data_IF_513258681318
#
_entry.id   IF_513258681318
#
_cell.length_a   1.000
_cell.length_b   1.000
_cell.length_c   1.000
_cell.angle_alpha   90.00
_cell.angle_beta   90.00
_cell.angle_gamma   90.00
#
_symmetry.space_group_name_H-M   'P 1'
#
loop_
_entity.id
_entity.type
_entity.pdbx_description
1 polymer ?
#
# COMPACT_ATOMS: atom_id res chain seq x y z
N UNK A 1 -29.79 57.69 19.11
CA UNK A 1 -29.47 57.05 20.02
C UNK A 1 -30.40 55.67 20.83
N UNK A 2 -31.90 55.57 20.59
CA UNK A 2 -32.04 54.43 20.31
C UNK A 2 -31.91 53.89 19.58
N UNK A 3 -31.21 54.05 18.51
CA UNK A 3 -30.56 53.04 17.62
C UNK A 3 -29.51 52.50 18.33
N UNK A 4 -28.82 52.35 19.39
CA UNK A 4 -27.99 51.28 19.89
C UNK A 4 -28.40 50.35 20.83
N UNK A 5 -29.58 50.65 21.80
CA UNK A 5 -30.13 49.74 22.37
C UNK A 5 -31.03 49.34 21.26
N UNK A 6 -31.38 49.80 20.40
CA UNK A 6 -31.76 48.81 19.11
C UNK A 6 -31.38 48.08 18.40
N UNK A 7 -29.76 49.04 18.45
CA UNK A 7 -29.00 47.38 17.50
C UNK A 7 -28.16 45.98 18.77
N UNK A 8 -28.31 46.48 19.88
CA UNK A 8 -28.05 45.68 21.33
C UNK A 8 -28.90 44.66 21.04
N UNK A 9 -30.77 45.03 20.76
CA UNK A 9 -31.61 44.26 20.96
C UNK A 9 -31.41 43.67 19.26
N UNK A 10 -31.70 44.31 18.54
CA UNK A 10 -31.95 43.59 17.08
C UNK A 10 -30.83 42.88 17.42
N UNK A 11 -29.88 42.58 17.49
CA UNK A 11 -28.55 41.89 17.83
C UNK A 11 -28.95 40.68 18.37
N UNK A 12 -29.51 40.91 19.68
CA UNK A 12 -29.79 39.83 20.80
C UNK A 12 -31.17 39.25 20.14
N UNK A 13 -32.17 39.70 19.50
CA UNK A 13 -33.29 39.40 18.83
C UNK A 13 -32.65 38.05 17.38
N UNK A 14 -32.16 38.96 16.85
CA UNK A 14 -31.63 37.96 15.47
C UNK A 14 -30.76 36.57 15.50
N UNK A 15 -30.01 36.89 17.10
CA UNK A 15 -29.85 35.61 17.45
C UNK A 15 -30.67 34.69 18.32
N UNK A 16 -31.46 35.15 18.77
CA UNK A 16 -32.88 34.07 19.95
C UNK A 16 -33.89 33.54 18.44
N UNK A 17 -34.02 34.25 17.45
CA UNK A 17 -34.43 33.95 16.24
C UNK A 17 -33.72 33.80 15.52
N UNK A 18 -32.72 32.43 15.16
CA UNK A 18 -32.51 31.88 14.24
C UNK A 18 -33.49 31.61 13.24
N UNK A 19 -34.35 32.06 12.30
CA UNK A 19 -35.04 31.82 11.16
C UNK A 19 -33.94 31.97 10.27
N UNK A 20 -33.04 30.55 9.92
CA UNK A 20 -32.72 30.47 8.29
C UNK A 20 -33.12 31.70 6.96
N UNK A 21 -32.19 32.61 6.89
CA UNK A 21 -32.18 33.13 6.02
C UNK A 21 -31.64 34.90 6.39
N UNK A 22 -30.44 34.62 7.05
CA UNK A 22 -29.60 36.09 6.74
C UNK A 22 -28.39 35.76 6.60
N UNK A 23 -28.05 35.96 5.06
CA UNK A 23 -26.58 36.25 4.61
C UNK A 23 -25.47 36.88 4.97
N UNK A 24 -25.39 36.70 6.34
CA UNK A 24 -23.96 37.38 6.73
C UNK A 24 -23.56 37.26 8.26
N UNK A 25 -21.71 37.11 8.29
CA UNK A 25 -21.58 36.35 9.18
C UNK A 25 -21.72 37.06 10.67
N UNK A 26 -21.74 36.15 11.81
CA UNK A 26 -21.59 36.41 12.81
C UNK A 26 -20.36 37.66 13.41
N UNK A 27 -19.36 37.04 12.86
CA UNK A 27 -18.37 37.80 13.18
C UNK A 27 -18.45 39.41 12.58
N UNK A 28 -18.46 39.83 11.74
CA UNK A 28 -18.89 41.23 10.96
C UNK A 28 -20.42 42.07 11.43
N UNK A 29 -21.14 41.12 12.58
CA UNK A 29 -22.12 41.67 13.10
C UNK A 29 -21.52 42.29 14.71
N UNK A 30 -20.68 41.28 14.89
CA UNK A 30 -20.11 41.98 16.32
C UNK A 30 -19.09 42.76 16.32
N UNK A 31 -18.12 43.06 15.25
CA UNK A 31 -17.29 43.68 14.90
C UNK A 31 -17.94 44.83 14.47
N UNK A 32 -19.26 45.58 13.84
CA UNK A 32 -19.79 46.45 13.58
C UNK A 32 -20.60 47.29 14.84
N UNK A 33 -20.97 46.09 15.52
CA UNK A 33 -21.01 46.65 17.18
C UNK A 33 -20.08 47.16 18.07
N UNK A 34 -19.11 46.19 17.86
CA UNK A 34 -17.99 46.82 18.28
C UNK A 34 -17.46 48.36 18.47
N UNK A 35 -17.38 48.50 16.74
CA UNK A 35 -17.13 49.76 16.60
C UNK A 35 -18.15 51.28 16.63
N UNK A 36 -19.93 50.67 16.71
CA UNK A 36 -20.52 51.87 17.08
C UNK A 36 -20.35 51.73 18.60
N UNK A 37 -19.98 51.07 18.89
CA UNK A 37 -20.18 51.14 20.93
C UNK A 37 -18.73 51.75 21.27
N UNK A 38 -17.84 51.90 20.26
CA UNK A 38 -16.65 52.20 20.11
C UNK A 38 -16.79 53.54 20.19
N UNK A 39 -17.38 54.18 18.79
CA UNK A 39 -17.89 55.37 18.50
C UNK A 39 -18.58 56.03 20.12
N UNK A 40 -19.90 55.65 20.59
CA UNK A 40 -20.04 56.06 21.27
C UNK A 40 -19.61 56.12 23.25
N UNK A 41 -18.00 55.21 23.01
CA UNK A 41 -17.73 55.40 24.20
C UNK A 41 -16.69 56.33 23.76
N UNK A 42 -16.14 56.84 22.87
CA UNK A 42 -15.59 58.21 22.74
C UNK A 42 -16.11 59.26 22.16
N UNK A 43 -17.38 59.23 22.65
CA UNK A 43 -17.91 60.36 22.92
C UNK A 43 -17.89 61.47 24.16
N UNK A 44 -17.57 60.88 25.28
CA UNK A 44 -17.22 61.32 26.62
C UNK A 44 -16.05 62.38 26.05
N UNK A 45 -15.32 62.27 25.70
CA UNK A 45 -14.17 62.46 24.83
C UNK A 45 -14.04 64.15 24.37
N UNK A 46 -15.50 64.43 23.65
CA UNK A 46 -15.89 65.79 23.34
C UNK A 46 -17.18 65.97 24.19
N UNK A 47 -16.56 66.84 25.40
CA UNK A 47 -16.94 67.06 26.59
C UNK A 47 -18.38 67.94 26.31
N UNK A 48 -18.11 69.06 25.19
CA UNK A 48 -19.22 70.04 24.65
C UNK A 48 -20.46 69.01 24.27
N UNK A 49 -20.23 67.97 23.37
CA UNK A 49 -21.05 67.36 22.62
C UNK A 49 -21.72 66.51 23.73
N UNK A 50 -20.88 65.50 24.31
CA UNK A 50 -21.23 64.93 25.57
C UNK A 50 -22.45 65.80 26.44
N UNK A 51 -22.20 66.94 26.63
CA UNK A 51 -23.25 67.94 27.58
C UNK A 51 -24.29 68.68 26.90
N UNK A 52 -24.06 68.75 25.79
CA UNK A 52 -25.18 69.07 24.54
C UNK A 52 -26.50 67.91 24.53
N UNK A 53 -25.80 66.63 24.90
CA UNK A 53 -27.03 65.89 24.55
C UNK A 53 -27.75 64.82 25.48
N UNK A 54 -27.10 65.86 26.87
CA UNK A 54 -27.34 65.31 28.31
C UNK A 54 -26.67 63.67 28.81
N UNK A 55 -25.26 63.95 28.44
CA UNK A 55 -24.71 62.24 28.04
C UNK A 55 -25.26 61.61 29.54
N UNK A 56 -24.57 62.17 30.57
CA UNK A 56 -24.54 61.83 31.87
C UNK A 56 -26.18 61.09 32.37
N UNK A 57 -27.02 62.00 31.96
CA UNK A 57 -28.37 61.52 32.31
C UNK A 57 -28.53 60.34 31.74
N UNK A 58 -28.40 60.13 31.07
CA UNK A 58 -28.54 59.06 29.61
C UNK A 58 -27.48 57.72 30.26
N UNK A 59 -26.45 57.67 30.55
CA UNK A 59 -25.62 57.17 31.00
C UNK A 59 -26.24 56.34 32.32
N UNK A 60 -26.83 57.30 33.19
CA UNK A 60 -27.20 56.82 34.35
C UNK A 60 -28.72 56.22 34.22
N UNK A 61 -29.21 57.04 33.51
CA UNK A 61 -30.29 55.73 32.93
C UNK A 61 -30.23 54.20 32.30
N UNK A 62 -29.32 54.67 31.73
CA UNK A 62 -28.83 52.82 30.97
C UNK A 62 -27.87 52.26 31.70
N UNK A 63 -27.55 52.47 33.08
CA UNK A 63 -26.52 51.96 33.71
C UNK A 63 -27.24 50.58 34.55
N UNK A 64 -28.69 50.91 35.32
CA UNK A 64 -29.44 49.44 35.49
C UNK A 64 -29.12 48.55 34.28
N UNK A 65 -29.62 48.74 32.97
CA UNK A 65 -29.58 47.97 32.22
C UNK A 65 -28.48 47.36 31.65
N UNK A 66 -27.71 47.91 31.34
CA UNK A 66 -25.59 47.22 31.35
C UNK A 66 -25.32 46.26 32.48
N UNK A 67 -26.12 46.48 33.59
CA UNK A 67 -25.42 45.76 35.08
C UNK A 67 -26.68 44.51 34.98
N UNK A 68 -27.90 45.01 34.64
CA UNK A 68 -28.62 43.64 34.63
C UNK A 68 -28.52 42.42 33.40
N UNK A 69 -27.51 43.56 32.11
CA UNK A 69 -27.70 42.38 31.13
C UNK A 69 -26.01 41.95 31.05
N UNK A 70 -24.89 42.46 31.92
CA UNK A 70 -23.61 42.07 32.64
C UNK A 70 -24.14 40.67 33.38
N UNK A 71 -24.92 40.55 34.41
CA UNK A 71 -25.33 39.65 35.30
C UNK A 71 -25.89 38.48 34.51
N UNK A 72 -26.97 38.84 33.36
CA UNK A 72 -27.91 37.80 32.98
C UNK A 72 -26.51 36.77 32.03
N UNK A 73 -25.99 38.02 31.01
CA UNK A 73 -24.93 37.08 30.26
C UNK A 73 -23.72 36.18 30.56
N UNK A 74 -23.42 36.78 32.28
CA UNK A 74 -22.35 36.63 32.69
C UNK A 74 -23.01 34.95 33.66
N UNK A 75 -24.13 34.56 34.60
CA UNK A 75 -24.77 33.70 34.38
C UNK A 75 -25.13 32.66 33.69
N UNK A 76 -25.79 32.65 32.62
CA UNK A 76 -26.11 32.12 31.46
C UNK A 76 -24.75 31.36 31.13
N UNK A 77 -23.38 32.14 30.77
CA UNK A 77 -22.26 31.61 30.58
C UNK A 77 -21.61 30.83 31.69
N UNK A 78 -21.87 30.78 32.76
CA UNK A 78 -20.79 30.66 33.55
C UNK A 78 -22.12 28.94 33.77
N UNK A 79 -23.28 28.69 33.38
CA UNK A 79 -24.15 27.80 33.29
C UNK A 79 -23.32 26.76 31.77
N UNK A 80 -23.19 27.58 30.70
CA UNK A 80 -22.99 27.00 30.04
C UNK A 80 -21.30 26.18 30.14
N UNK A 81 -20.25 26.89 30.70
CA UNK A 81 -19.31 26.66 31.20
C UNK A 81 -19.45 25.56 32.03
N UNK A 82 -20.30 25.02 33.26
CA UNK A 82 -20.83 23.94 34.01
C UNK A 82 -21.18 23.10 33.40
N UNK A 83 -21.87 23.51 32.38
CA UNK A 83 -22.58 21.93 31.38
C UNK A 83 -21.42 21.31 30.09
N UNK A 84 -20.39 22.49 29.93
CA UNK A 84 -19.03 22.36 29.24
C UNK A 84 -20.05 22.16 27.50
N UNK A 85 -20.89 23.30 27.34
CA UNK A 85 -21.58 23.89 26.09
C UNK A 85 -20.98 24.69 25.54
N UNK A 86 -19.43 24.02 24.44
CA UNK A 86 -18.73 24.94 24.39
C UNK A 86 -19.03 25.59 23.20
N UNK A 87 -19.83 25.85 22.37
CA UNK A 87 -20.53 26.46 21.07
C UNK A 87 -21.33 27.56 21.46
N UNK A 88 -22.24 27.49 22.31
CA UNK A 88 -22.60 28.46 23.36
C UNK A 88 -21.88 29.12 23.86
N UNK A 89 -21.01 28.23 25.28
CA UNK A 89 -20.28 29.53 25.75
C UNK A 89 -19.52 30.41 24.59
N UNK A 90 -18.75 29.56 23.32
CA UNK A 90 -18.15 30.66 22.35
C UNK A 90 -19.62 31.59 21.54
N UNK A 91 -20.49 31.23 21.15
CA UNK A 91 -20.91 32.61 21.21
C UNK A 91 -21.74 33.36 22.12
N UNK A 92 -21.36 33.03 23.19
CA UNK A 92 -21.60 34.13 24.30
C UNK A 92 -20.64 35.06 24.96
N UNK A 93 -19.20 34.45 24.24
CA UNK A 93 -18.11 35.02 24.28
C UNK A 93 -17.51 36.43 23.54
N UNK A 94 -18.33 36.16 22.42
CA UNK A 94 -18.42 36.97 21.43
C UNK A 94 -18.91 38.50 21.38
N UNK A 95 -20.17 38.13 21.90
CA UNK A 95 -21.20 38.96 22.89
C UNK A 95 -20.01 39.87 23.82
N UNK A 96 -19.77 39.19 24.70
CA UNK A 96 -19.06 39.73 25.98
C UNK A 96 -17.91 40.57 25.18
N UNK A 97 -16.71 40.18 24.37
CA UNK A 97 -16.26 40.53 23.60
C UNK A 97 -16.64 41.84 23.30
N UNK A 98 -17.29 42.13 22.35
CA UNK A 98 -17.86 43.28 21.84
C UNK A 98 -18.61 44.30 22.90
N UNK A 99 -18.75 43.78 23.90
CA UNK A 99 -19.99 45.08 24.61
C UNK A 99 -18.28 45.20 25.91
N UNK A 100 -17.54 44.70 25.65
CA UNK A 100 -16.31 45.12 26.63
C UNK A 100 -15.78 46.67 26.68
N UNK A 101 -16.63 47.41 25.29
CA UNK A 101 -16.30 48.83 25.07
C UNK A 101 -16.99 49.55 25.80
N UNK A 102 -18.21 48.61 26.66
CA UNK A 102 -19.21 49.47 27.71
C UNK A 102 -18.45 49.79 29.29
N UNK A 103 -17.35 48.66 29.33
CA UNK A 103 -16.84 48.29 30.86
C UNK A 103 -16.25 49.77 31.68
N UNK A 104 -16.01 50.73 30.49
CA UNK A 104 -15.45 52.24 30.56
C UNK A 104 -16.77 53.17 30.94
N UNK A 105 -18.27 53.35 31.04
CA UNK A 105 -19.25 53.33 31.79
C UNK A 105 -19.10 52.57 32.86
N UNK A 106 -19.07 51.73 32.99
CA UNK A 106 -19.85 50.59 34.26
C UNK A 106 -18.37 51.06 35.54
N UNK A 107 -17.39 51.29 34.96
CA UNK A 107 -16.17 51.40 35.94
C UNK A 107 -16.51 51.26 37.28
N UNK A 108 -17.39 52.48 37.88
CA UNK A 108 -17.66 52.27 39.44
C UNK A 108 -18.71 51.25 40.06
N UNK A 109 -19.46 50.50 39.46
CA UNK A 109 -19.99 49.64 39.23
C UNK A 109 -19.33 47.91 39.62
N UNK A 110 -18.91 47.80 38.14
CA UNK A 110 -18.29 46.67 37.61
C UNK A 110 -16.61 46.34 38.55
N UNK A 111 -15.97 47.46 39.06
CA UNK A 111 -14.85 47.51 40.16
C UNK A 111 -13.53 46.79 39.44
N UNK A 112 -13.66 46.71 37.93
CA UNK A 112 -12.97 46.04 37.38
C UNK A 112 -13.12 44.36 36.50
N UNK A 113 -14.54 43.92 36.79
CA UNK A 113 -15.27 42.96 36.66
C UNK A 113 -16.11 42.99 35.38
N UNK A 114 -15.80 43.79 34.59
CA UNK A 114 -16.74 43.98 33.61
C UNK A 114 -16.78 43.26 32.29
N UNK A 115 -17.74 43.14 31.57
CA UNK A 115 -17.67 42.06 30.68
C UNK A 115 -16.35 41.77 29.34
N UNK A 116 -15.63 42.61 29.53
CA UNK A 116 -14.25 42.38 28.90
C UNK A 116 -13.09 41.67 30.20
N UNK A 117 -13.16 41.94 31.46
CA UNK A 117 -12.22 40.71 32.60
C UNK A 117 -12.88 39.31 32.32
N UNK A 118 -14.25 39.36 32.71
CA UNK A 118 -15.00 38.53 32.18
C UNK A 118 -15.44 37.56 30.74
N UNK A 119 -14.94 37.96 30.01
CA UNK A 119 -14.36 37.72 28.09
C UNK A 119 -13.05 37.01 28.12
N UNK A 120 -12.03 37.70 28.88
CA UNK A 120 -10.16 36.90 29.33
C UNK A 120 -10.63 35.49 30.13
N UNK A 121 -11.53 35.70 31.26
CA UNK A 121 -11.53 34.56 31.96
C UNK A 121 -11.78 32.98 30.95
N UNK A 122 -13.11 33.38 30.37
CA UNK A 122 -13.79 32.28 29.95
C UNK A 122 -12.88 31.64 28.72
N UNK A 123 -12.30 32.64 27.64
CA UNK A 123 -11.35 32.87 26.39
C UNK A 123 -9.99 32.01 27.28
N UNK A 124 -9.75 32.07 27.95
CA UNK A 124 -8.49 30.84 28.79
C UNK A 124 -8.82 29.44 28.75
N UNK A 125 -10.10 29.01 29.38
CA UNK A 125 -10.73 28.09 29.19
C UNK A 125 -10.78 27.35 27.73
N UNK A 126 -11.36 28.18 26.73
CA UNK A 126 -12.03 28.06 25.34
C UNK A 126 -10.72 27.55 24.68
N UNK A 127 -9.53 28.22 24.82
CA UNK A 127 -8.29 28.20 24.62
C UNK A 127 -7.89 27.15 24.87
N UNK A 128 -7.80 26.81 25.96
CA UNK A 128 -7.19 25.72 26.61
C UNK A 128 -8.00 24.06 26.23
N UNK A 129 -9.15 24.34 25.90
CA UNK A 129 -9.95 23.07 25.30
C UNK A 129 -9.52 22.89 23.52
N UNK A 130 -9.40 24.01 23.41
CA UNK A 130 -8.81 24.29 21.69
C UNK A 130 -7.51 23.13 21.42
N UNK A 131 -6.56 23.78 22.47
CA UNK A 131 -5.36 23.08 21.98
C UNK A 131 -5.38 21.74 22.83
N UNK A 132 -6.00 21.27 23.63
CA UNK A 132 -5.64 19.45 23.78
C UNK A 132 -6.67 19.23 22.57
N UNK A 133 -7.37 19.27 22.10
CA UNK A 133 -8.30 18.56 20.83
C UNK A 133 -6.58 18.93 19.65
N UNK A 134 -6.30 20.39 19.58
CA UNK A 134 -5.10 20.17 18.57
C UNK A 134 -4.05 19.50 18.91
N UNK A 135 -3.49 19.07 19.94
CA UNK A 135 -2.27 18.35 19.97
C UNK A 135 -2.76 16.39 20.51
N UNK A 136 -4.29 16.31 19.97
CA UNK A 136 -4.87 15.33 20.09
C UNK A 136 -4.56 14.85 18.58
N UNK A 137 -5.18 15.75 17.51
CA UNK A 137 -4.88 15.82 16.29
C UNK A 137 -3.28 15.71 15.57
N UNK A 138 -2.77 16.21 16.25
CA UNK A 138 -0.85 15.57 15.85
C UNK A 138 -0.81 14.49 16.24
N UNK A 139 -1.11 13.94 17.61
CA UNK A 139 -0.64 12.70 18.09
C UNK A 139 -1.72 11.54 17.12
N UNK A 140 -2.84 11.57 16.84
CA UNK A 140 -2.81 11.01 15.83
C UNK A 140 -2.32 10.72 14.59
N UNK A 141 -1.76 11.91 13.86
CA UNK A 141 -1.59 11.81 12.66
C UNK A 141 0.19 11.20 13.32
N UNK A 142 0.87 11.81 14.10
CA UNK A 142 2.23 10.98 14.36
C UNK A 142 2.10 9.27 14.44
N UNK A 143 0.87 8.78 15.02
CA UNK A 143 0.79 7.56 14.97
C UNK A 143 0.28 6.79 13.42
N UNK A 144 -0.08 7.92 12.95
CA UNK A 144 -0.53 7.47 11.39
C UNK A 144 -1.81 7.04 11.15
N UNK A 145 -3.12 7.36 12.59
CA UNK A 145 -4.82 7.22 13.05
C UNK A 145 -4.98 8.05 12.20
N UNK A 146 -5.18 7.92 10.79
CA UNK A 146 -5.82 9.74 10.17
C UNK A 146 -7.56 9.46 10.28
N UNK A 147 -7.99 8.10 10.59
CA UNK A 147 -9.44 8.55 10.71
C UNK A 147 -9.69 9.19 12.12
N UNK A 148 -8.85 8.78 13.45
CA UNK A 148 -9.34 9.73 14.81
C UNK A 148 -8.26 11.04 14.66
N UNK A 149 -7.26 11.37 13.40
CA UNK A 149 -6.87 12.90 13.33
C UNK A 149 -8.58 12.99 12.50
N UNK A 150 -8.97 12.88 11.38
CA UNK A 150 -10.12 13.42 11.15
C UNK A 150 -11.31 13.59 11.72
N UNK A 151 -12.08 12.93 12.59
CA UNK A 151 -12.32 13.43 13.54
C UNK A 151 -12.52 14.22 14.68
N UNK A 152 -11.18 14.31 14.78
CA UNK A 152 -10.76 15.38 15.78
C UNK A 152 -10.45 16.36 15.53
N UNK A 153 -10.19 16.43 14.10
CA UNK A 153 -10.20 17.96 13.37
C UNK A 153 -11.71 18.39 13.08
N UNK A 154 -12.44 17.49 12.75
CA UNK A 154 -14.18 18.21 12.80
C UNK A 154 -14.27 18.61 14.37
N UNK A 155 -13.98 18.76 15.15
CA UNK A 155 -14.10 19.01 16.14
C UNK A 155 -13.27 19.90 16.75
N UNK A 156 -12.72 20.79 15.44
CA UNK A 156 -11.92 22.07 15.75
C UNK A 156 -12.21 22.86 14.96
N UNK A 157 -13.58 22.56 13.88
CA UNK A 157 -13.46 23.32 13.25
C UNK A 157 -14.73 24.22 14.05
N UNK A 158 -15.40 23.74 14.83
CA UNK A 158 -16.64 24.21 15.71
C UNK A 158 -15.35 24.89 17.11
N UNK A 159 -13.72 24.72 16.81
CA UNK A 159 -13.34 25.06 17.96
C UNK A 159 -12.06 26.30 17.38
N UNK A 160 -12.89 26.98 16.23
CA UNK A 160 -11.64 27.87 15.31
C UNK A 160 -9.98 27.81 16.10
N UNK A 161 -9.19 27.33 15.03
CA UNK A 161 -7.50 27.14 15.34
C UNK A 161 -7.14 28.58 15.36
N UNK A 162 -5.95 28.79 16.07
CA UNK A 162 -4.75 29.97 15.27
C UNK A 162 -4.48 29.47 14.49
N UNK A 163 -4.16 30.37 13.50
CA UNK A 163 -3.32 29.75 12.07
C UNK A 163 -1.35 29.64 12.47
N UNK A 164 -1.07 29.57 13.61
CA UNK A 164 0.13 28.88 13.65
C UNK A 164 -0.25 27.74 13.59
N UNK A 165 -1.14 26.70 14.56
CA UNK A 165 -1.88 25.14 14.89
C UNK A 165 -1.73 24.86 13.21
N UNK A 166 -2.35 25.23 13.31
CA UNK A 166 -3.52 24.63 11.23
C UNK A 166 -2.16 24.80 10.86
N UNK A 167 -1.17 25.43 10.63
CA UNK A 167 0.50 25.52 9.63
C UNK A 167 1.01 24.09 10.29
N UNK A 168 1.08 23.71 11.62
CA UNK A 168 1.86 22.71 11.94
C UNK A 168 0.93 21.57 11.64
N UNK A 169 -0.39 21.66 12.35
CA UNK A 169 -1.08 20.00 11.36
C UNK A 169 -0.81 19.67 9.98
N UNK A 170 -0.98 20.92 9.48
CA UNK A 170 -0.70 21.30 7.46
C UNK A 170 0.51 19.98 7.61
N UNK A 171 1.71 20.47 8.44
CA UNK A 171 3.09 20.74 8.14
C UNK A 171 3.78 18.59 8.19
N UNK A 172 2.81 18.64 9.69
CA UNK A 172 3.07 17.25 10.27
C UNK A 172 2.70 15.97 9.28
N UNK A 173 0.87 16.36 8.94
CA UNK A 173 0.55 15.47 8.00
C UNK A 173 1.21 15.04 6.71
N UNK A 174 1.45 16.36 6.06
CA UNK A 174 2.54 15.83 4.94
C UNK A 174 3.73 15.43 5.00
N UNK A 175 4.37 15.65 6.05
CA UNK A 175 5.55 14.78 6.51
C UNK A 175 5.23 13.42 6.61
N UNK A 176 4.55 12.92 7.61
CA UNK A 176 3.54 11.73 7.81
C UNK A 176 3.52 10.91 6.56
N UNK A 177 2.76 11.44 5.84
CA UNK A 177 2.16 10.99 4.38
C UNK A 177 3.42 10.88 3.79
N UNK A 178 4.22 11.55 3.59
CA UNK A 178 5.32 11.55 2.17
C UNK A 178 6.64 10.14 2.99
N UNK A 179 6.52 9.78 4.68
CA UNK A 179 7.54 8.97 5.30
C UNK A 179 6.85 7.88 4.64
N UNK A 180 5.26 7.57 4.67
CA UNK A 180 4.64 6.48 4.32
C UNK A 180 4.54 5.87 3.22
N UNK A 181 4.50 7.17 2.29
CA UNK A 181 4.80 6.53 0.55
C UNK A 181 6.29 6.34 0.45
N UNK A 182 7.22 7.09 1.05
CA UNK A 182 8.65 6.23 0.58
C UNK A 182 9.21 4.93 1.37
N UNK A 183 8.20 4.82 2.51
CA UNK A 183 8.88 3.39 3.49
C UNK A 183 7.90 2.72 2.65
N UNK A 184 6.87 2.80 2.22
CA UNK A 184 6.10 1.96 0.86
C UNK A 184 7.16 1.38 -0.37
N UNK A 185 7.42 2.41 -0.57
CA UNK A 185 8.27 2.34 -1.74
C UNK A 185 9.45 1.75 -2.14
N UNK A 186 10.42 2.22 -0.84
CA UNK A 186 11.28 1.25 -0.46
C UNK A 186 10.72 -0.40 0.13
N UNK A 187 9.96 -0.43 0.33
CA UNK A 187 9.52 -2.47 0.48
C UNK A 187 9.48 -3.00 -0.40
N UNK A 188 8.66 -2.09 -1.74
CA UNK A 188 8.50 -2.58 -3.40
C UNK A 188 10.01 -2.75 -3.88
N UNK A 189 10.88 -1.82 -3.90
CA UNK A 189 12.12 -1.83 -4.22
C UNK A 189 12.87 -2.94 -3.20
N UNK A 190 12.74 -3.55 -2.09
CA UNK A 190 13.35 -4.57 -1.25
C UNK A 190 12.50 -5.63 -2.02
N UNK A 191 11.31 -5.92 -2.30
CA UNK A 191 10.46 -6.93 -2.82
C UNK A 191 11.51 -7.24 -4.42
N UNK A 192 11.86 -6.35 -5.00
CA UNK A 192 12.72 -6.41 -6.72
C UNK A 192 14.07 -6.95 -5.80
N UNK A 193 14.15 -8.52 -5.97
CA UNK A 193 15.22 -9.23 -5.92
C UNK A 193 15.45 -9.95 -5.03
N UNK A 194 14.61 -10.11 -3.60
CA UNK A 194 14.13 -10.96 -2.44
C UNK A 194 13.19 -11.53 -2.09
N UNK A 195 12.28 -11.77 -3.49
CA UNK A 195 11.15 -12.39 -3.40
C UNK A 195 11.19 -13.87 -2.58
N UNK A 196 12.02 -14.58 -2.73
CA UNK A 196 12.60 -15.77 -2.24
C UNK A 196 12.70 -15.75 -0.54
N UNK A 197 12.43 -14.47 0.18
CA UNK A 197 12.88 -14.51 1.73
C UNK A 197 11.05 -14.67 2.47
N UNK A 198 10.34 -15.92 2.51
CA UNK A 198 9.29 -15.85 2.86
C UNK A 198 8.91 -15.28 4.22
N UNK A 199 9.33 -15.32 5.14
CA UNK A 199 9.32 -14.28 6.44
C UNK A 199 9.49 -13.06 6.57
N UNK A 200 10.89 -12.66 6.10
CA UNK A 200 10.99 -11.57 5.78
C UNK A 200 10.01 -10.94 4.80
N UNK A 201 9.18 -11.18 3.71
CA UNK A 201 8.55 -10.62 2.73
C UNK A 201 6.79 -10.53 3.71
N UNK A 202 6.85 -11.79 4.27
CA UNK A 202 5.07 -11.49 5.01
C UNK A 202 5.12 -10.12 5.84
N UNK A 203 6.24 -9.93 6.91
CA UNK A 203 6.38 -8.67 7.55
C UNK A 203 6.19 -7.09 6.75
N UNK A 204 6.93 -7.33 5.39
CA UNK A 204 7.92 -6.54 4.56
C UNK A 204 5.79 -5.99 4.19
N UNK A 205 5.32 -7.44 3.19
CA UNK A 205 4.13 -6.88 2.70
C UNK A 205 2.82 -6.24 3.38
N UNK A 206 2.89 -6.96 4.78
CA UNK A 206 1.72 -6.55 5.83
C UNK A 206 2.16 -4.92 5.87
N UNK A 207 3.50 -4.27 6.01
CA UNK A 207 3.70 -3.24 6.39
C UNK A 207 3.42 -2.11 5.25
N UNK A 208 3.37 -3.16 4.01
CA UNK A 208 2.98 -2.23 2.85
C UNK A 208 1.78 -1.91 2.72
N UNK A 209 0.97 -2.86 2.62
CA UNK A 209 -0.65 -3.05 3.06
C UNK A 209 -1.08 -1.94 3.86
N UNK A 210 -0.74 -1.47 5.13
CA UNK A 210 -1.35 -0.93 5.97
C UNK A 210 -0.82 0.30 5.76
N UNK A 211 0.41 1.01 4.97
CA UNK A 211 0.62 1.96 4.99
C UNK A 211 -0.18 2.18 3.49
N UNK A 212 -0.63 1.38 2.34
CA UNK A 212 -1.60 1.44 1.18
C UNK A 212 -2.90 2.14 1.86
N UNK A 213 -3.55 1.29 2.81
CA UNK A 213 -4.86 1.72 3.44
C UNK A 213 -4.68 2.92 4.66
N UNK A 214 -3.56 3.20 5.39
CA UNK A 214 -3.40 4.95 5.70
C UNK A 214 -4.03 6.00 4.70
N UNK A 215 -3.29 5.24 3.36
CA UNK A 215 -3.10 6.73 2.36
C UNK A 215 -5.00 6.50 1.56
N UNK A 216 -4.82 5.89 1.39
CA UNK A 216 -6.46 5.32 1.18
C UNK A 216 -7.35 6.25 1.78
N UNK A 217 -7.06 6.20 3.24
CA UNK A 217 -8.27 7.03 4.38
C UNK A 217 -8.06 8.39 4.37
N UNK A 218 -6.93 8.74 4.30
CA UNK A 218 -6.47 10.16 3.75
C UNK A 218 -7.57 10.66 2.46
N UNK A 219 -7.24 10.23 1.58
CA UNK A 219 -7.92 10.34 0.47
C UNK A 219 -9.66 9.95 0.19
N UNK A 220 -9.74 9.70 1.01
CA UNK A 220 -11.34 9.25 1.42
C UNK A 220 -11.91 10.42 2.51
N UNK A 221 -11.22 11.44 3.23
CA UNK A 221 -11.15 12.13 3.98
C UNK A 221 -11.05 13.72 3.91
N UNK A 222 -12.31 14.05 3.15
CA UNK A 222 -12.39 15.39 3.01
C UNK A 222 -11.73 17.00 3.85
N UNK A 223 -11.60 16.71 4.99
CA UNK A 223 -11.01 17.59 5.79
C UNK A 223 -9.84 17.45 5.93
N UNK A 224 -9.13 15.87 5.62
CA UNK A 224 -7.51 15.94 6.03
C UNK A 224 -7.00 16.33 4.56
N UNK A 225 -7.90 16.15 3.46
CA UNK A 225 -7.37 16.00 2.11
C UNK A 225 -6.76 17.78 1.84
N UNK A 226 -8.34 18.33 2.03
CA UNK A 226 -8.21 19.91 1.91
C UNK A 226 -7.45 20.71 2.78
N UNK A 227 -6.71 20.35 3.81
CA UNK A 227 -5.09 20.54 4.66
C UNK A 227 -4.14 20.62 3.80
N UNK A 228 -3.80 19.72 2.60
CA UNK A 228 -2.71 19.11 1.25
C UNK A 228 -2.71 20.10 0.51
N UNK A 229 -1.48 20.66 -0.10
CA UNK A 229 -1.34 21.30 -1.39
C UNK A 229 -1.60 20.55 -2.46
N UNK A 230 -2.26 20.75 -3.78
CA UNK A 230 -2.42 20.00 -4.76
C UNK A 230 -1.34 19.12 -5.20
N UNK A 231 -0.18 19.55 -5.15
CA UNK A 231 0.81 18.60 -5.42
C UNK A 231 0.67 17.51 -4.81
N UNK A 232 0.99 17.56 -3.16
CA UNK A 232 0.57 16.26 -2.27
C UNK A 232 -0.49 15.58 -2.96
N UNK A 233 -1.71 16.51 -2.93
CA UNK A 233 -2.88 15.42 -3.44
C UNK A 233 -3.08 14.93 -4.13
N UNK A 234 -1.94 15.37 -5.78
CA UNK A 234 -2.11 14.67 -6.92
C UNK A 234 -1.09 13.36 -6.68
N UNK A 235 0.31 13.29 -5.93
CA UNK A 235 1.33 12.50 -5.08
C UNK A 235 -0.06 11.41 -4.72
N UNK A 236 -0.69 11.16 -3.86
CA UNK A 236 -1.39 10.15 -2.76
C UNK A 236 -2.60 10.05 -4.07
N UNK A 237 -3.26 10.06 -4.92
CA UNK A 237 -4.03 9.99 -6.09
C UNK A 237 -3.22 9.20 -6.91
N UNK A 238 -2.17 9.28 -7.32
CA UNK A 238 -1.29 8.56 -8.12
C UNK A 238 -0.71 7.64 -7.65
N UNK A 239 -0.51 7.55 -6.25
CA UNK A 239 0.72 6.60 -5.25
C UNK A 239 -0.33 4.99 -5.23
N UNK A 240 -0.99 4.63 -5.51
CA UNK A 240 -1.28 3.16 -5.58
C UNK A 240 -1.20 2.78 -7.17
N UNK A 241 -1.24 3.66 -8.08
CA UNK A 241 -1.18 2.86 -9.62
C UNK A 241 0.21 3.24 -9.46
N UNK A 242 1.59 3.92 -9.45
CA UNK A 242 2.63 4.05 -9.21
C UNK A 242 3.21 2.73 -8.41
N UNK A 243 2.80 2.51 -7.26
CA UNK A 243 2.95 1.29 -6.53
C UNK A 243 2.70 -0.06 -7.31
N UNK A 244 1.04 0.22 -8.09
CA UNK A 244 0.74 -1.07 -8.76
C UNK A 244 2.45 -1.22 -10.09
N UNK A 245 2.10 -0.66 -11.02
CA UNK A 245 2.73 -0.58 -11.68
C UNK A 245 4.41 -1.42 -11.98
N UNK A 246 5.16 -0.74 -10.21
CA UNK A 246 6.15 -1.44 -10.15
C UNK A 246 6.24 -2.77 -9.55
N UNK A 247 4.71 -3.20 -8.80
CA UNK A 247 4.74 -4.43 -8.51
C UNK A 247 4.32 -5.44 -9.54
N UNK A 248 3.46 -4.91 -10.93
CA UNK A 248 3.70 -5.96 -12.10
C UNK A 248 4.96 -5.78 -12.71
N UNK A 249 5.80 -5.00 -12.96
CA UNK A 249 7.42 -5.08 -13.51
C UNK A 249 7.95 -6.26 -12.48
N UNK A 250 7.77 -5.96 -11.39
CA UNK A 250 8.73 -7.50 -10.58
C UNK A 250 8.23 -8.61 -10.70
N UNK A 251 7.37 -8.58 -10.84
CA UNK A 251 6.07 -9.73 -11.33
C UNK A 251 6.51 -10.47 -12.78
N UNK A 252 6.43 -9.29 -13.75
CA UNK A 252 6.64 -9.66 -15.03
C UNK A 252 8.37 -10.19 -15.23
N UNK A 253 8.99 -9.61 -14.54
CA UNK A 253 10.39 -9.79 -14.50
C UNK A 253 11.13 -11.36 -14.06
N UNK A 254 10.10 -11.58 -12.43
CA UNK A 254 10.56 -13.10 -12.26
C UNK A 254 9.61 -14.30 -12.76
N UNK A 255 8.57 -14.05 -13.56
CA UNK A 255 7.92 -14.84 -14.35
C UNK A 255 8.76 -15.17 -16.22
N UNK A 256 9.43 -14.06 -16.25
CA UNK A 256 10.23 -14.12 -17.14
C UNK A 256 11.99 -15.27 -16.88
N UNK A 257 12.36 -14.67 -15.54
CA UNK A 257 13.14 -15.83 -14.93
C UNK A 257 13.22 -17.32 -15.26
N UNK A 258 11.81 -17.07 -14.27
CA UNK A 258 11.09 -18.58 -14.54
C UNK A 258 11.19 -19.52 -16.06
N UNK A 259 10.76 -18.35 -17.21
CA UNK A 259 10.89 -19.15 -18.04
C UNK A 259 12.61 -19.45 -18.87
N UNK A 260 13.40 -18.53 -18.76
CA UNK A 260 14.45 -19.35 -19.02
C UNK A 260 14.96 -20.00 -17.96
N UNK A 261 14.54 -20.48 -16.70
CA UNK A 261 15.16 -21.74 -15.88
C UNK A 261 14.54 -22.83 -16.60
N UNK A 262 13.37 -22.83 -17.19
CA UNK A 262 12.69 -23.96 -18.14
C UNK A 262 13.38 -23.92 -19.30
N UNK A 263 13.29 -23.33 -19.86
CA UNK A 263 14.12 -23.60 -21.38
C UNK A 263 15.50 -23.68 -21.40
N UNK A 264 16.25 -23.67 -19.90
CA UNK A 264 17.76 -24.18 -19.69
C UNK A 264 17.38 -25.46 -18.75
N UNK A 265 16.25 -26.56 -18.83
CA UNK A 265 15.99 -27.73 -18.20
C UNK A 265 16.57 -27.68 -16.33
N UNK A 266 16.43 -26.23 -15.93
CA UNK A 266 16.74 -26.03 -14.32
C UNK A 266 15.36 -26.41 -14.02
N UNK A 267 14.39 -27.08 -14.10
CA UNK A 267 13.00 -27.52 -13.29
C UNK A 267 13.13 -27.01 -11.82
N UNK A 268 14.58 -27.48 -11.38
CA UNK A 268 14.54 -26.68 -9.68
C UNK A 268 14.01 -25.40 -9.26
N UNK A 269 14.81 -24.62 -9.49
CA UNK A 269 15.17 -23.30 -9.95
C UNK A 269 13.72 -22.64 -10.59
N UNK A 270 12.89 -23.17 -11.20
CA UNK A 270 11.67 -22.77 -11.88
C UNK A 270 11.14 -23.22 -11.00
N UNK A 271 10.68 -24.27 -10.69
CA UNK A 271 9.99 -24.62 -9.30
C UNK A 271 9.95 -24.01 -8.03
N UNK A 272 10.63 -23.77 -8.13
CA UNK A 272 10.99 -22.22 -6.90
C UNK A 272 10.43 -21.19 -6.99
N UNK A 273 11.19 -20.72 -7.98
CA UNK A 273 10.77 -19.09 -8.64
C UNK A 273 9.37 -19.26 -8.67
N UNK A 274 8.64 -20.61 -9.53
CA UNK A 274 7.18 -20.27 -9.43
C UNK A 274 5.98 -20.36 -7.96
N UNK A 275 6.78 -20.84 -7.03
CA UNK A 275 6.53 -20.53 -5.76
C UNK A 275 6.93 -19.58 -4.51
N UNK A 276 7.98 -19.22 -4.91
CA UNK A 276 8.14 -17.92 -4.71
C UNK A 276 7.20 -17.04 -4.91
N UNK A 277 6.34 -16.66 -6.03
CA UNK A 277 6.10 -15.91 -6.93
C UNK A 277 4.59 -15.54 -6.07
N UNK A 278 3.99 -17.19 -6.41
CA UNK A 278 2.63 -17.38 -5.77
C UNK A 278 2.29 -16.84 -4.69
N UNK A 279 3.57 -17.27 -3.51
CA UNK A 279 3.72 -16.83 -2.32
C UNK A 279 3.56 -15.22 -1.79
N UNK A 280 4.47 -14.61 -2.89
CA UNK A 280 4.17 -13.07 -2.99
C UNK A 280 2.56 -12.35 -3.91
N UNK A 281 2.22 -13.39 -4.38
CA UNK A 281 0.81 -13.15 -5.25
C UNK A 281 -0.24 -13.22 -4.06
N UNK A 282 0.05 -14.02 -3.24
CA UNK A 282 -1.27 -14.54 -2.45
C UNK A 282 -0.92 -14.05 -1.08
N UNK A 283 0.06 -13.10 0.06
CA UNK A 283 0.04 -12.03 0.49
C UNK A 283 -0.34 -10.64 -0.28
N UNK A 284 0.20 -10.58 -1.23
CA UNK A 284 -0.83 -9.21 -2.03
C UNK A 284 -1.84 -9.20 -2.31
N UNK A 285 -2.73 -10.39 -2.63
CA UNK A 285 -4.24 -10.32 -2.86
C UNK A 285 -4.85 -9.44 -2.20
N UNK A 286 -5.95 -8.56 -2.96
CA UNK A 286 -7.07 -7.92 -2.32
C UNK A 286 -6.34 -6.38 -2.50
N UNK A 287 -5.46 -6.02 -2.63
CA UNK A 287 -4.91 -4.66 -2.84
C UNK A 287 -4.12 -4.86 -4.10
N UNK A 288 -4.07 -5.69 -4.95
CA UNK A 288 -3.21 -5.14 -6.54
C UNK A 288 -4.20 -5.94 -7.09
N UNK A 289 -4.61 -5.10 -8.63
CA UNK A 289 -5.47 -5.89 -9.53
C UNK A 289 -4.88 -6.23 -10.62
N UNK A 290 -3.63 -6.45 -11.08
CA UNK A 290 -3.05 -6.56 -12.63
C UNK A 290 -3.82 -7.95 -12.52
N UNK A 291 -3.56 -8.28 -14.34
CA UNK A 291 -3.74 -9.52 -14.79
C UNK A 291 -2.41 -10.50 -14.84
N UNK A 292 -1.90 -10.60 -13.33
CA UNK A 292 -0.86 -11.28 -13.32
C UNK A 292 -1.53 -12.99 -12.86
N UNK A 293 -2.50 -13.40 -12.78
CA UNK A 293 -3.17 -14.54 -12.63
C UNK A 293 -2.77 -15.13 -14.06
N UNK A 294 -3.64 -14.32 -15.19
CA UNK A 294 -3.37 -15.04 -16.57
C UNK A 294 -1.77 -15.32 -16.75
N UNK A 295 -0.65 -14.33 -16.28
CA UNK A 295 1.08 -14.71 -16.60
C UNK A 295 0.95 -15.96 -15.74
N UNK A 296 0.89 -16.02 -14.79
CA UNK A 296 1.15 -17.82 -13.94
C UNK A 296 0.19 -18.89 -14.49
N UNK A 297 -0.72 -18.82 -14.85
CA UNK A 297 -1.42 -19.56 -15.60
C UNK A 297 -0.92 -20.30 -17.12
N UNK A 298 0.11 -19.27 -17.58
CA UNK A 298 1.21 -19.13 -19.00
C UNK A 298 2.36 -19.72 -18.76
N UNK A 299 2.98 -19.55 -17.63
CA UNK A 299 4.13 -19.86 -17.04
C UNK A 299 3.82 -21.75 -17.12
N UNK A 300 2.74 -22.11 -16.08
CA UNK A 300 2.61 -23.04 -15.87
C UNK A 300 2.28 -24.38 -17.21
N UNK A 301 1.70 -23.49 -17.99
CA UNK A 301 0.64 -24.36 -19.48
C UNK A 301 2.11 -24.55 -20.05
N UNK A 302 3.40 -23.49 -20.21
CA UNK A 302 4.64 -23.94 -20.57
C UNK A 302 5.66 -24.47 -20.39
N UNK A 303 5.25 -24.77 -18.61
CA UNK A 303 5.85 -25.72 -17.97
C UNK A 303 5.44 -27.18 -18.19
N UNK A 304 3.93 -27.25 -18.09
CA UNK A 304 3.15 -28.43 -19.34
C UNK A 304 3.65 -29.30 -20.43
N UNK A 305 3.69 -28.05 -21.22
CA UNK A 305 4.34 -28.35 -22.75
C UNK A 305 5.69 -28.80 -22.72
N UNK A 306 6.55 -28.07 -21.76
CA UNK A 306 8.31 -28.76 -21.57
C UNK A 306 7.93 -29.91 -21.60
N UNK A 307 7.37 -30.31 -20.27
CA UNK A 307 7.73 -31.66 -19.81
C UNK A 307 7.09 -32.58 -20.30
N UNK A 308 5.89 -32.35 -21.44
CA UNK A 308 5.27 -32.78 -22.24
C UNK A 308 6.56 -33.32 -23.62
N UNK A 309 7.14 -32.43 -24.20
CA UNK A 309 7.99 -32.26 -24.98
C UNK A 309 9.28 -32.91 -24.82
N UNK A 310 9.68 -32.85 -23.32
CA UNK A 310 10.63 -33.72 -22.87
C UNK A 310 10.08 -35.21 -23.40
N UNK A 311 8.95 -35.50 -22.93
CA UNK A 311 9.13 -36.88 -23.41
C UNK A 311 8.81 -37.17 -24.69
N UNK A 312 8.47 -36.59 -25.37
CA UNK A 312 8.44 -37.05 -27.25
C UNK A 312 10.14 -36.69 -27.63
N UNK A 313 11.01 -36.07 -26.57
CA UNK A 313 12.54 -35.69 -27.32
C UNK A 313 12.74 -37.63 -27.97
N UNK A 314 12.43 -38.30 -27.00
CA UNK A 314 13.21 -39.94 -27.50
C UNK A 314 11.91 -40.70 -27.83
N UNK A 315 11.07 -40.79 -28.27
CA UNK A 315 9.73 -41.14 -29.59
C UNK A 315 10.44 -41.81 -30.56
N UNK A 316 11.65 -41.17 -31.00
CA UNK A 316 12.64 -41.58 -32.20
C UNK A 316 12.95 -42.73 -31.67
N UNK A 317 12.94 -44.07 -32.29
CA UNK A 317 13.58 -45.38 -32.57
C UNK A 317 15.24 -45.33 -32.67
N UNK A 318 15.56 -44.42 -33.33
CA UNK A 318 16.99 -44.18 -33.63
C UNK A 318 17.71 -43.39 -32.40
N UNK A 319 18.96 -44.35 -32.03
CA UNK A 319 19.52 -44.41 -30.98
C UNK A 319 20.53 -42.78 -30.91
N UNK A 320 20.55 -43.03 -32.49
CA UNK A 320 21.91 -41.70 -32.98
C UNK A 320 21.59 -40.09 -32.73
N UNK A 321 20.02 -40.47 -31.75
CA UNK A 321 19.39 -38.92 -31.93
C UNK A 321 19.94 -38.44 -30.31
N UNK A 322 20.02 -39.43 -29.65
CA UNK A 322 20.43 -39.77 -28.02
C UNK A 322 22.10 -39.03 -28.10
N UNK A 323 22.87 -39.36 -29.19
CA UNK A 323 24.06 -37.87 -29.21
C UNK A 323 23.79 -36.73 -29.37
N UNK A 324 22.74 -36.20 -30.30
CA UNK A 324 22.05 -34.99 -30.13
C UNK A 324 21.15 -34.59 -29.24
N UNK A 325 20.47 -35.38 -28.81
CA UNK A 325 20.50 -34.88 -27.00
C UNK A 325 20.53 -36.23 -25.82
N UNK A 326 21.89 -36.00 -24.99
CA UNK A 326 22.14 -36.64 -24.45
C UNK A 326 20.94 -36.49 -23.24
N UNK A 327 20.42 -38.07 -22.62
CA UNK A 327 19.58 -38.42 -22.25
C UNK A 327 20.38 -38.12 -20.13
N UNK A 328 21.50 -38.05 -20.39
CA UNK A 328 22.58 -38.32 -18.90
C UNK A 328 22.29 -36.99 -17.67
N UNK A 329 22.66 -35.62 -18.42
CA UNK A 329 21.78 -34.64 -17.39
C UNK A 329 20.43 -34.40 -17.53
N UNK A 330 19.73 -34.88 -18.40
CA UNK A 330 18.31 -34.67 -18.08
C UNK A 330 17.73 -35.35 -17.39
N UNK A 331 18.08 -36.48 -17.29
CA UNK A 331 17.34 -37.68 -16.40
C UNK A 331 18.02 -37.17 -15.01
N UNK A 332 19.41 -36.60 -14.70
CA UNK A 332 19.32 -36.36 -13.59
C UNK A 332 18.89 -35.01 -12.98
N UNK A 333 18.57 -34.13 -14.20
CA UNK A 333 17.64 -32.87 -13.45
C UNK A 333 16.00 -33.42 -13.19
N UNK A 334 15.39 -34.39 -13.95
CA UNK A 334 14.13 -34.61 -13.86
C UNK A 334 14.17 -35.42 -12.44
N UNK A 335 14.99 -36.79 -12.57
CA UNK A 335 15.49 -37.59 -11.01
C UNK A 335 15.37 -35.99 -9.65
N UNK A 336 16.41 -35.46 -10.01
CA UNK A 336 16.72 -34.21 -8.73
C UNK A 336 14.56 -33.84 -8.17
N UNK A 337 14.15 -33.13 -9.05
CA UNK A 337 12.88 -32.59 -9.05
C UNK A 337 12.03 -33.56 -8.67
N UNK A 338 11.97 -34.53 -9.58
CA UNK A 338 11.03 -35.89 -9.12
C UNK A 338 11.36 -36.33 -7.51
N UNK A 339 12.19 -36.04 -6.37
CA UNK A 339 12.69 -36.45 -5.28
C UNK A 339 12.48 -35.49 -4.16
N UNK A 340 11.92 -34.22 -4.76
CA UNK A 340 11.15 -33.57 -4.20
C UNK A 340 9.50 -32.99 -4.00
N UNK A 341 8.87 -34.39 -5.13
CA UNK A 341 7.61 -34.49 -4.46
C UNK A 341 6.64 -33.81 -5.72
N UNK A 342 7.63 -33.53 -7.16
CA UNK A 342 7.13 -33.04 -8.54
C UNK A 342 6.48 -34.67 -9.19
N UNK A 343 5.46 -34.88 -8.63
CA UNK A 343 4.94 -36.37 -9.74
C UNK A 343 4.89 -35.90 -11.15
N UNK A 344 4.71 -34.33 -11.80
CA UNK A 344 4.50 -34.72 -13.36
C UNK A 344 6.43 -35.14 -13.63
N UNK A 345 7.40 -34.70 -13.00
CA UNK A 345 8.67 -34.55 -13.04
C UNK A 345 9.04 -36.17 -12.98
N UNK A 346 8.88 -36.67 -11.95
CA UNK A 346 8.68 -37.96 -11.83
C UNK A 346 8.03 -38.79 -12.91
N UNK A 347 6.65 -38.45 -13.36
CA UNK A 347 5.71 -39.35 -14.43
C UNK A 347 7.00 -38.92 -15.93
N UNK A 348 7.26 -37.38 -15.62
CA UNK A 348 8.42 -37.33 -17.14
C UNK A 348 9.53 -38.16 -17.13
N UNK A 349 10.34 -38.37 -15.64
CA UNK A 349 11.30 -39.13 -15.73
C UNK A 349 10.98 -41.04 -15.91
N UNK A 350 10.35 -41.50 -15.44
CA UNK A 350 9.59 -42.72 -15.84
C UNK A 350 9.38 -43.31 -17.22
N UNK A 351 8.35 -42.11 -17.83
CA UNK A 351 8.57 -42.06 -19.09
C UNK A 351 9.93 -41.96 -20.34
N UNK A 352 10.46 -41.31 -19.73
CA UNK A 352 11.72 -41.01 -20.56
C UNK A 352 12.47 -41.79 -20.50
N UNK A 353 13.11 -42.73 -19.35
CA UNK A 353 13.64 -43.97 -18.72
C UNK A 353 13.24 -44.84 -19.67
N UNK A 354 12.15 -45.09 -19.80
CA UNK A 354 11.20 -46.33 -20.42
C UNK A 354 11.52 -46.19 -21.66
N UNK A 355 11.37 -45.31 -22.46
CA UNK A 355 11.63 -44.86 -23.84
C UNK A 355 12.63 -45.23 -24.05
N UNK A 356 14.18 -44.89 -23.48
CA UNK A 356 15.65 -45.01 -23.70
C UNK A 356 15.64 -46.67 -23.54
N UNK A 357 15.29 -47.34 -22.53
CA UNK A 357 15.00 -48.61 -22.04
C UNK A 357 14.89 -49.47 -23.19
N UNK A 358 13.77 -48.74 -24.09
CA UNK A 358 13.25 -49.77 -25.15
C UNK A 358 14.02 -49.62 -26.30
N UNK A 359 14.14 -47.97 -26.87
CA UNK A 359 15.21 -48.00 -28.08
C UNK A 359 16.80 -48.75 -27.86
N UNK A 360 17.18 -48.78 -26.76
CA UNK A 360 18.17 -49.76 -26.72
C UNK A 360 18.44 -50.95 -26.67
N UNK A 361 17.59 -51.57 -26.36
CA UNK A 361 16.76 -52.89 -26.56
C UNK A 361 16.00 -53.22 -27.93
N UNK A 362 15.72 -52.41 -28.49
CA UNK A 362 15.52 -52.45 -30.20
C UNK A 362 16.77 -52.19 -30.86
N UNK A 363 17.62 -51.36 -30.14
CA UNK A 363 18.83 -51.64 -31.08
C UNK A 363 20.21 -52.78 -30.85
N UNK A 364 19.64 -53.01 -30.24
CA UNK A 364 20.43 -54.70 -29.60
C UNK A 364 20.09 -55.61 -30.54
N UNK A 365 18.77 -55.99 -30.62
CA UNK A 365 17.98 -56.35 -31.24
C UNK A 365 18.15 -56.33 -33.25
N UNK A 366 18.28 -55.41 -33.11
CA UNK A 366 18.39 -54.67 -34.73
C UNK A 366 19.88 -54.79 -34.89
N UNK A 367 20.64 -55.20 -33.87
CA UNK A 367 22.37 -55.47 -34.23
C UNK A 367 22.01 -57.61 -34.23
N UNK A 368 21.44 -58.27 -33.57
CA UNK A 368 21.34 -59.61 -33.63
C UNK A 368 20.77 -60.31 -35.29
N UNK A 369 19.58 -59.16 -34.81
CA UNK A 369 19.20 -59.78 -36.95
C UNK A 369 20.14 -59.03 -38.08
N UNK A 370 20.90 -58.18 -38.25
CA UNK A 370 21.28 -57.83 -39.20
C UNK A 370 22.47 -58.40 -39.62
N UNK A 371 22.45 -58.74 -41.25
CA UNK A 371 23.76 -59.44 -41.72
C UNK A 371 24.80 -58.71 -41.27
N UNK A 372 25.88 -59.69 -41.41
CA UNK A 372 27.46 -59.81 -40.69
C UNK A 372 28.06 -58.27 -41.32
N UNK A 373 27.68 -57.83 -42.88
CA UNK A 373 28.52 -56.60 -43.26
C UNK A 373 28.06 -55.51 -42.29
N UNK A 374 26.64 -55.66 -42.29
CA UNK A 374 26.08 -54.35 -41.26
C UNK A 374 26.24 -54.26 -39.72
N UNK A 375 26.68 -55.25 -39.07
CA UNK A 375 26.57 -55.52 -37.46
C UNK A 375 27.51 -54.51 -37.15
N UNK A 376 28.91 -54.32 -37.65
CA UNK A 376 30.03 -53.56 -37.26
C UNK A 376 29.45 -51.96 -36.74
N UNK A 377 28.95 -51.42 -38.11
CA UNK A 377 28.11 -50.06 -37.94
C UNK A 377 27.11 -49.80 -36.94
N UNK A 378 26.26 -50.92 -37.17
CA UNK A 378 24.92 -50.69 -35.50
C UNK A 378 25.89 -51.03 -34.24
N UNK A 379 26.89 -51.70 -34.21
CA UNK A 379 27.53 -51.60 -33.01
C UNK A 379 28.51 -50.42 -32.81
N UNK A 380 29.08 -49.92 -33.35
CA UNK A 380 29.57 -48.27 -33.75
C UNK A 380 28.53 -47.27 -32.93
N UNK A 381 27.28 -47.41 -33.58
CA UNK A 381 26.59 -46.56 -32.90
C UNK A 381 25.80 -46.84 -32.01
N UNK A 382 25.76 -48.06 -31.48
CA UNK A 382 25.17 -48.55 -29.80
C UNK A 382 26.47 -48.25 -29.17
N UNK A 383 27.86 -48.13 -29.41
CA UNK A 383 28.74 -47.95 -28.57
C UNK A 383 28.93 -45.99 -28.20
N UNK A 384 28.67 -45.52 -28.99
CA UNK A 384 28.34 -44.45 -28.99
C UNK A 384 26.89 -43.65 -28.56
N UNK A 385 25.76 -44.02 -28.19
CA UNK A 385 24.64 -43.84 -27.63
C UNK A 385 25.22 -44.30 -26.14
N UNK A 386 25.43 -45.60 -26.12
CA UNK A 386 25.91 -45.64 -24.32
C UNK A 386 26.77 -44.69 -23.80
N UNK A 387 27.84 -44.31 -24.36
CA UNK A 387 28.11 -42.60 -23.50
C UNK A 387 27.56 -41.82 -23.00
N UNK A 388 26.59 -41.65 -23.62
CA UNK A 388 25.29 -40.76 -23.03
C UNK A 388 24.41 -41.05 -22.07
N UNK A 389 24.14 -42.01 -21.41
CA UNK A 389 23.54 -42.88 -20.26
C UNK A 389 24.13 -42.61 -19.53
N UNK A 390 23.24 -42.10 -18.38
CA UNK A 390 23.63 -42.38 -16.97
C UNK A 390 24.19 -43.71 -16.11
N UNK A 391 25.40 -43.74 -15.89
CA UNK A 391 25.65 -45.48 -15.84
C UNK A 391 25.21 -46.61 -15.21
N UNK A 392 24.12 -46.32 -14.17
CA UNK A 392 23.17 -47.51 -13.87
C UNK A 392 22.09 -47.97 -15.04
N UNK A 393 22.22 -46.87 -15.80
CA UNK A 393 21.32 -47.46 -17.07
C UNK A 393 22.39 -48.18 -17.83
N UNK A 394 23.17 -47.68 -18.10
CA UNK A 394 24.48 -48.17 -19.29
C UNK A 394 25.14 -49.62 -19.20
N UNK A 395 25.40 -49.84 -17.93
CA UNK A 395 25.85 -51.00 -17.64
C UNK A 395 24.99 -52.46 -17.86
N UNK A 396 23.42 -52.63 -17.79
CA UNK A 396 22.84 -53.98 -18.68
C UNK A 396 23.41 -53.51 -19.89
N UNK A 397 23.23 -52.70 -20.87
CA UNK A 397 23.18 -52.43 -22.21
C UNK A 397 24.77 -52.70 -22.76
N UNK A 398 25.66 -52.36 -21.86
CA UNK A 398 27.25 -52.54 -22.13
C UNK A 398 27.38 -53.82 -22.31
N UNK A 399 27.07 -54.80 -21.32
CA UNK A 399 27.25 -56.01 -21.19
C UNK A 399 27.05 -56.56 -22.30
N UNK A 400 25.51 -56.56 -22.65
CA UNK A 400 25.01 -57.50 -24.10
C UNK A 400 25.87 -56.58 -25.28
N UNK A 401 26.08 -55.61 -25.32
CA UNK A 401 26.89 -54.99 -26.80
C UNK A 401 28.41 -55.78 -26.55
N UNK A 402 28.94 -56.04 -25.80
CA UNK A 402 30.44 -56.23 -25.56
C UNK A 402 30.08 -57.84 -25.73
N UNK A 403 29.10 -58.66 -25.38
CA UNK A 403 28.89 -59.93 -26.25
C UNK A 403 28.68 -59.87 -27.64
N UNK A 404 27.77 -58.89 -28.02
CA UNK A 404 27.80 -58.85 -29.95
C UNK A 404 29.08 -58.32 -30.31
N UNK A 405 29.52 -57.75 -29.96
CA UNK A 405 31.01 -57.25 -30.08
C UNK A 405 31.97 -58.91 -30.49
N UNK A 406 31.76 -59.62 -29.65
CA UNK A 406 32.53 -60.68 -29.21
C UNK A 406 32.50 -62.01 -30.46
N UNK A 407 31.17 -62.16 -30.08
CA UNK A 407 30.19 -62.82 -31.26
C UNK A 407 30.62 -62.28 -32.67
N UNK A 408 30.02 -60.65 -33.38
CA UNK A 408 30.81 -60.64 -34.13
C UNK A 408 32.39 -61.05 -34.48
N UNK A 409 33.01 -60.92 -33.85
CA UNK A 409 34.50 -61.37 -34.25
C UNK A 409 34.97 -62.46 -34.00
N UNK A 410 34.36 -63.33 -33.60
CA UNK A 410 34.59 -64.77 -34.07
C UNK A 410 33.71 -65.03 -34.73
N UNK A 411 32.87 -64.80 -35.65
CA UNK A 411 31.93 -65.29 -36.63
C UNK A 411 32.93 -64.66 -37.92
N UNK A 412 33.70 -63.47 -37.73
CA UNK A 412 34.02 -62.74 -38.64
C UNK A 412 35.53 -63.35 -39.00
N UNK A 413 36.17 -63.84 -38.07
CA UNK A 413 37.67 -64.99 -37.53
C UNK A 413 37.01 -66.30 -38.42
N UNK A 414 35.94 -66.74 -38.19
CA UNK A 414 35.13 -68.03 -39.06
C UNK A 414 35.32 -67.95 -40.56
N UNK A 415 34.89 -67.20 -40.59
CA UNK A 415 34.32 -66.57 -42.01
C UNK A 415 35.87 -66.74 -43.17
N UNK A 416 36.89 -65.60 -42.64
CA UNK A 416 38.03 -65.77 -42.75
C UNK A 416 38.57 -67.16 -43.17
N UNK A 417 38.56 -68.33 -42.10
CA UNK A 417 38.82 -69.19 -42.12
C UNK A 417 38.30 -70.29 -43.28
N UNK A 418 37.42 -70.36 -43.22
CA UNK A 418 36.53 -70.63 -44.35
C UNK A 418 36.85 -70.35 -45.69
N UNK A 419 37.30 -68.82 -45.95
CA UNK A 419 37.46 -68.78 -47.34
C UNK A 419 38.95 -68.99 -47.89
N UNK A 420 39.82 -69.08 -46.68
CA UNK A 420 41.28 -70.04 -46.89
C UNK A 420 40.94 -71.04 -47.22
N UNK A 421 40.05 -72.08 -46.25
CA UNK A 421 39.97 -72.91 -46.82
C UNK A 421 39.15 -73.49 -48.00
N UNK A 422 38.50 -72.44 -48.85
CA UNK A 422 37.86 -72.67 -50.05
C UNK A 422 39.27 -72.30 -50.88
N UNK A 423 39.96 -71.74 -50.64
CA UNK A 423 41.35 -71.11 -51.65
C UNK A 423 42.16 -71.95 -51.79
N UNK A 424 42.18 -73.87 -50.92
CA UNK A 424 43.29 -74.59 -51.21
C UNK A 424 42.60 -75.31 -51.94
#
# INVERSE_FOLDING_TARGET
MNTVIFLIRKYVEFKHEISIDAEGDPFQYSHDLEMRLHELSSLSKFIRVFQCMDGTEKVEHWLPEFVDYHRTLSGKTEECRVSSNNRELRDRLIIAQALGCLDRFCVAVFAGNGFGAWYRQCQVEVTKESREVYKAVLNYIYKGDYANADIALSDIDDRSLSEKDLKQIKHELKSSLNKLMKDTKSIVNWLDGKIEREEDNRNQVTIMKENIDKVQIVLNKEGLLELLDDKTQNDLRSFDNGINEQLSKISSKGLRSIKDFMNADSFSEAEQGMENLSCVQRELAGYYTSNFVADESEVRKKSDSIVSDISKRYDSEDINSDAANPPKDLLAKLKQVAAHGGARFNQAFTSTLGKIRQNFSQAIESVRGAPLDKRSAKIRSLNSALCFLPEDLQAPFKLQNDELSKLLADEENTQKRNLNIALI
#
